data_IF_168833956806
#
_entry.id   IF_168833956806
#
_cell.length_a   1.000
_cell.length_b   1.000
_cell.length_c   1.000
_cell.angle_alpha   90.00
_cell.angle_beta   90.00
_cell.angle_gamma   90.00
#
_symmetry.space_group_name_H-M   'P 1'
#
loop_
_entity.id
_entity.type
_entity.pdbx_description
1 polymer ?
#
# COMPACT_ATOMS: atom_id res chain seq x y z
N UNK A 1 59.42 71.25 4.51
CA UNK A 1 61.16 70.99 4.38
C UNK A 1 61.63 70.03 5.13
N UNK A 2 63.05 69.01 4.34
CA UNK A 2 62.60 68.90 2.86
C UNK A 2 63.09 66.74 2.79
N UNK A 3 62.37 66.58 1.75
CA UNK A 3 63.97 66.01 0.30
C UNK A 3 64.55 64.94 1.35
N UNK A 4 64.06 64.27 0.25
CA UNK A 4 65.16 63.03 -0.64
C UNK A 4 65.44 61.90 -0.12
N UNK A 5 65.20 60.86 -0.97
CA UNK A 5 66.58 60.57 -2.30
C UNK A 5 66.41 59.09 -1.73
N UNK A 6 65.74 57.99 -2.50
CA UNK A 6 66.13 57.36 -3.84
C UNK A 6 67.09 56.10 -3.31
N UNK A 7 66.84 55.17 -4.03
CA UNK A 7 67.87 54.18 -4.68
C UNK A 7 67.43 52.49 -4.28
N UNK A 8 67.00 52.33 -5.46
CA UNK A 8 67.32 50.90 -6.22
C UNK A 8 68.22 50.14 -5.84
N UNK A 9 67.77 49.09 -6.76
CA UNK A 9 68.50 47.34 -7.05
C UNK A 9 67.99 46.23 -5.95
N UNK A 10 67.87 45.25 -6.42
CA UNK A 10 67.54 44.70 -7.48
C UNK A 10 67.59 42.85 -7.10
N UNK A 11 66.86 42.12 -7.93
CA UNK A 11 67.20 40.64 -7.77
C UNK A 11 65.83 40.34 -7.41
N UNK A 12 65.37 39.71 -8.52
CA UNK A 12 65.20 38.36 -8.65
C UNK A 12 64.75 36.84 -7.79
N UNK A 13 64.48 36.53 -7.48
CA UNK A 13 63.86 35.50 -6.69
C UNK A 13 62.57 34.29 -7.31
N UNK A 14 62.83 33.62 -7.91
CA UNK A 14 61.63 32.70 -8.38
C UNK A 14 60.18 32.72 -7.25
N UNK A 15 59.14 32.55 -7.98
CA UNK A 15 57.86 32.10 -7.65
C UNK A 15 58.02 30.47 -8.25
N UNK A 16 57.64 30.23 -7.31
CA UNK A 16 57.02 28.50 -7.10
C UNK A 16 55.08 28.81 -6.26
N UNK A 17 54.45 29.33 -7.73
CA UNK A 17 53.17 29.26 -7.25
C UNK A 17 52.79 27.84 -7.47
N UNK A 18 52.71 27.23 -6.32
CA UNK A 18 51.26 26.01 -6.27
C UNK A 18 50.05 26.05 -6.32
N UNK A 19 49.74 25.91 -7.53
CA UNK A 19 48.15 26.69 -7.75
C UNK A 19 47.65 24.73 -7.06
N UNK A 20 46.96 24.94 -6.06
CA UNK A 20 46.43 23.72 -5.35
C UNK A 20 44.70 23.54 -6.16
N UNK A 21 44.87 23.16 -7.62
CA UNK A 21 43.55 22.93 -8.09
C UNK A 21 42.49 22.04 -7.10
N UNK A 22 41.92 21.88 -5.76
CA UNK A 22 41.07 21.43 -5.49
C UNK A 22 39.96 21.04 -7.15
N UNK A 23 40.07 19.90 -7.35
CA UNK A 23 39.27 19.44 -8.43
C UNK A 23 38.52 18.76 -7.95
N UNK A 24 37.22 19.53 -7.41
CA UNK A 24 35.81 18.79 -6.38
C UNK A 24 35.30 18.54 -7.74
N UNK A 25 35.68 16.67 -7.56
CA UNK A 25 34.85 15.65 -8.39
C UNK A 25 33.33 15.69 -7.93
N UNK A 26 32.28 16.42 -8.07
CA UNK A 26 31.41 16.11 -7.70
C UNK A 26 30.45 14.84 -8.29
N UNK A 27 30.78 13.63 -7.19
CA UNK A 27 29.98 12.58 -7.69
C UNK A 27 28.78 12.88 -7.59
N UNK A 28 27.99 12.71 -8.54
CA UNK A 28 26.83 12.65 -8.87
C UNK A 28 26.59 11.45 -8.33
N UNK A 29 25.32 11.88 -7.14
CA UNK A 29 24.43 10.95 -6.04
C UNK A 29 23.30 10.60 -6.53
N UNK A 30 23.75 10.08 -7.60
CA UNK A 30 22.38 9.15 -8.23
C UNK A 30 21.52 8.65 -7.22
N UNK A 31 20.34 9.34 -7.27
CA UNK A 31 19.22 9.43 -6.39
C UNK A 31 18.55 8.36 -6.91
N UNK A 32 19.08 6.66 -6.67
CA UNK A 32 17.79 5.73 -6.71
C UNK A 32 16.61 6.36 -6.65
N UNK A 33 15.82 6.82 -7.93
CA UNK A 33 14.58 7.06 -8.28
C UNK A 33 13.98 5.67 -8.06
N UNK A 34 13.39 5.06 -6.73
CA UNK A 34 12.16 3.99 -6.80
C UNK A 34 11.85 4.27 -8.13
N UNK A 35 12.22 3.01 -9.07
CA UNK A 35 11.50 2.96 -10.29
C UNK A 35 10.02 2.69 -9.63
N UNK A 36 9.16 3.61 -10.06
CA UNK A 36 7.46 3.84 -10.25
C UNK A 36 7.25 2.26 -10.94
N UNK A 37 6.28 1.49 -10.29
CA UNK A 37 5.59 0.10 -10.52
C UNK A 37 5.29 -0.20 -12.06
N UNK A 38 6.29 -0.63 -12.74
CA UNK A 38 6.06 -1.05 -14.40
C UNK A 38 4.84 -1.61 -14.82
N UNK A 39 4.05 -1.19 -15.63
CA UNK A 39 2.48 -1.27 -16.02
C UNK A 39 1.98 -2.86 -16.02
N UNK A 40 3.15 -3.52 -16.80
CA UNK A 40 2.86 -4.81 -16.44
C UNK A 40 2.35 -5.92 -15.03
N UNK A 41 3.73 -5.17 -13.96
CA UNK A 41 3.37 -5.62 -12.89
C UNK A 41 2.37 -4.87 -12.21
N UNK A 42 2.14 -3.67 -12.49
CA UNK A 42 0.59 -3.04 -11.03
C UNK A 42 -0.35 -3.61 -11.71
N UNK A 43 -0.78 -3.61 -13.20
CA UNK A 43 -1.97 -4.10 -13.10
C UNK A 43 -2.36 -5.83 -13.50
N UNK A 44 -1.04 -5.95 -13.36
CA UNK A 44 -1.20 -7.87 -13.39
C UNK A 44 -1.66 -8.28 -11.98
N UNK A 45 -1.07 -7.46 -10.72
CA UNK A 45 -1.96 -8.04 -9.57
C UNK A 45 -3.38 -7.62 -9.42
N UNK A 46 -3.79 -6.66 -10.16
CA UNK A 46 -5.51 -6.02 -10.19
C UNK A 46 -6.09 -7.42 -11.58
N UNK A 47 -5.51 -7.69 -12.18
CA UNK A 47 -6.10 -8.97 -12.87
C UNK A 47 -6.01 -10.17 -11.92
N UNK A 48 -4.79 -10.36 -11.34
CA UNK A 48 -4.81 -11.61 -10.13
C UNK A 48 -6.15 -11.68 -9.52
N UNK A 49 -6.15 -10.17 -8.65
CA UNK A 49 -7.19 -10.52 -7.85
C UNK A 49 -8.35 -10.26 -8.60
N UNK A 50 -8.99 -10.32 -9.67
CA UNK A 50 -9.76 -10.56 -10.69
C UNK A 50 -10.37 -12.33 -10.74
N UNK A 51 -9.11 -12.48 -11.60
CA UNK A 51 -9.34 -13.77 -12.19
C UNK A 51 -9.75 -14.89 -10.93
N UNK A 52 -8.72 -14.32 -9.87
CA UNK A 52 -8.49 -15.14 -8.33
C UNK A 52 -10.04 -15.27 -8.18
N UNK A 53 -10.34 -14.48 -8.29
CA UNK A 53 -12.26 -13.72 -7.47
C UNK A 53 -12.96 -14.97 -7.99
N UNK A 54 -13.11 -14.70 -9.42
CA UNK A 54 -13.95 -15.41 -10.46
C UNK A 54 -14.05 -16.90 -10.23
N UNK A 55 -12.63 -17.35 -10.38
CA UNK A 55 -12.38 -18.61 -10.36
C UNK A 55 -12.89 -19.24 -8.75
N UNK A 56 -12.67 -18.66 -7.89
CA UNK A 56 -13.25 -18.62 -6.82
C UNK A 56 -14.84 -18.89 -6.83
N UNK A 57 -15.20 -17.94 -7.04
CA UNK A 57 -17.00 -17.79 -7.40
C UNK A 57 -17.63 -18.70 -8.31
N UNK A 58 -16.82 -19.06 -9.02
CA UNK A 58 -17.76 -19.83 -10.20
C UNK A 58 -17.73 -21.07 -9.97
N UNK A 59 -16.71 -21.93 -9.16
CA UNK A 59 -16.73 -23.16 -8.55
C UNK A 59 -17.80 -23.40 -8.28
N UNK A 60 -18.13 -25.07 -8.85
CA UNK A 60 -19.70 -25.67 -8.81
C UNK A 60 -19.53 -26.21 -7.76
N UNK A 61 -18.65 -26.77 -6.24
CA UNK A 61 -18.53 -27.45 -5.44
C UNK A 61 -18.73 -26.43 -4.47
N UNK A 62 -19.94 -26.89 -3.49
CA UNK A 62 -20.21 -26.30 -2.35
C UNK A 62 -19.14 -26.30 -1.09
N UNK A 63 -17.86 -26.52 -1.22
CA UNK A 63 -16.71 -26.58 -0.09
C UNK A 63 -16.82 -25.27 1.15
N UNK A 64 -17.61 -25.29 1.36
CA UNK A 64 -17.65 -24.07 2.16
C UNK A 64 -16.61 -23.17 2.87
N UNK A 65 -15.90 -24.21 3.60
CA UNK A 65 -14.41 -23.90 4.19
C UNK A 65 -13.38 -23.77 3.79
N UNK A 66 -13.13 -24.34 2.41
CA UNK A 66 -11.88 -24.34 1.82
C UNK A 66 -12.23 -22.85 0.63
N UNK A 67 -13.45 -22.34 0.40
CA UNK A 67 -13.44 -20.84 -0.54
C UNK A 67 -13.09 -20.07 0.72
N UNK A 68 -13.42 -19.97 2.19
CA UNK A 68 -12.69 -19.00 2.75
C UNK A 68 -11.36 -19.06 2.64
N UNK A 69 -10.90 -19.93 2.98
CA UNK A 69 -9.05 -20.44 2.79
C UNK A 69 -8.86 -19.81 1.55
N UNK A 70 -9.22 -19.71 0.39
CA UNK A 70 -8.78 -19.50 -0.87
C UNK A 70 -9.10 -17.67 -1.33
N UNK A 71 -10.54 -17.23 -0.56
CA UNK A 71 -9.98 -16.00 -0.93
C UNK A 71 -9.38 -15.51 0.66
N UNK A 72 -9.17 -15.68 1.51
CA UNK A 72 -8.12 -15.22 2.65
C UNK A 72 -6.59 -15.48 1.97
N UNK A 73 -5.81 -16.40 1.06
CA UNK A 73 -4.49 -16.77 0.09
C UNK A 73 -4.59 -15.36 -0.67
N UNK A 74 -5.85 -15.50 -1.34
CA UNK A 74 -5.73 -14.07 -2.66
C UNK A 74 -5.39 -13.03 -1.59
N UNK A 75 -5.95 -12.60 -0.55
CA UNK A 75 -6.03 -11.17 -0.29
C UNK A 75 -4.55 -11.23 -0.09
N UNK A 76 -4.11 -12.25 0.42
CA UNK A 76 -3.05 -12.07 1.65
C UNK A 76 -1.78 -12.25 0.63
N UNK A 77 -1.86 -12.48 -0.74
CA UNK A 77 -1.30 -12.63 -2.10
C UNK A 77 -1.02 -11.38 -2.69
N UNK A 78 -2.30 -10.39 -2.61
CA UNK A 78 -2.36 -9.44 -3.64
C UNK A 78 -2.01 -7.95 -2.72
N UNK A 79 -2.62 -8.05 -1.63
CA UNK A 79 -2.90 -7.23 -0.31
C UNK A 79 -1.37 -7.09 0.34
N UNK A 80 -0.97 -5.79 0.09
CA UNK A 80 0.22 -5.30 1.63
C UNK A 80 -0.43 -4.67 2.92
N UNK A 81 -1.39 -6.17 3.76
CA UNK A 81 -1.81 -6.68 4.84
C UNK A 81 -1.47 -5.67 6.38
N UNK A 82 0.38 -6.05 6.33
CA UNK A 82 0.70 -4.68 7.13
C UNK A 82 0.59 -3.83 7.35
N UNK A 83 1.24 -3.06 5.82
CA UNK A 83 1.20 -1.70 5.72
C UNK A 83 -0.21 -1.13 6.04
N UNK A 84 -1.58 -1.73 5.41
CA UNK A 84 -2.61 -0.82 5.28
C UNK A 84 -3.25 -0.73 6.99
N UNK A 85 -2.77 -2.47 7.22
CA UNK A 85 -3.22 -2.23 9.05
C UNK A 85 -2.65 -1.30 10.30
N UNK A 86 -1.29 -0.91 9.98
CA UNK A 86 -0.52 0.28 10.19
C UNK A 86 -1.15 1.76 9.70
N UNK A 87 -1.69 2.25 8.57
CA UNK A 87 -2.34 2.86 8.05
C UNK A 87 -3.58 3.12 8.80
N UNK A 88 -4.24 2.14 8.93
CA UNK A 88 -6.16 1.64 9.39
C UNK A 88 -5.32 1.91 11.26
N UNK A 89 -4.92 1.28 11.59
CA UNK A 89 -4.50 1.47 13.17
C UNK A 89 -3.82 3.14 13.45
N UNK A 90 -3.01 3.86 12.26
CA UNK A 90 -2.83 5.26 12.65
C UNK A 90 -2.29 5.73 14.00
N UNK A 91 -1.89 6.32 14.54
CA UNK A 91 -1.44 6.62 15.89
C UNK A 91 -1.43 5.66 16.88
N UNK A 92 -2.37 4.54 16.72
CA UNK A 92 -2.35 3.92 18.06
C UNK A 92 -1.40 2.61 17.92
N UNK A 93 -0.64 2.46 16.43
CA UNK A 93 0.12 1.44 16.27
C UNK A 93 1.26 1.94 16.66
N UNK A 94 2.14 3.06 17.19
CA UNK A 94 3.33 3.20 17.43
C UNK A 94 3.42 2.78 19.13
N UNK A 95 2.47 2.65 19.65
CA UNK A 95 1.97 2.61 21.08
C UNK A 95 1.87 0.79 21.58
N UNK A 96 1.53 0.10 19.91
CA UNK A 96 1.66 -1.03 20.13
C UNK A 96 2.90 -2.03 19.86
N UNK A 97 2.81 -3.55 20.55
CA UNK A 97 3.89 -3.89 21.07
C UNK A 97 3.91 -4.89 19.94
N UNK A 98 4.89 -5.64 19.20
CA UNK A 98 5.35 -5.92 18.53
C UNK A 98 4.10 -7.40 18.32
N UNK A 99 3.66 -8.14 19.32
CA UNK A 99 2.86 -9.28 19.52
C UNK A 99 1.70 -8.64 19.02
N UNK A 100 1.02 -7.19 19.74
CA UNK A 100 -0.28 -7.16 19.66
C UNK A 100 -0.03 -6.55 17.71
N UNK A 101 0.92 -6.10 17.27
CA UNK A 101 0.53 -5.26 15.75
C UNK A 101 0.44 -6.82 15.27
N UNK A 102 1.07 -7.78 15.33
CA UNK A 102 0.93 -8.95 14.63
C UNK A 102 -0.55 -9.44 15.01
N UNK A 103 -0.91 -9.50 16.07
CA UNK A 103 -2.55 -10.16 16.22
C UNK A 103 -3.28 -9.34 15.62
N UNK A 104 -3.13 -8.33 15.91
CA UNK A 104 -4.15 -6.90 14.70
C UNK A 104 -3.88 -7.25 13.70
N UNK A 105 -3.27 -7.31 12.98
CA UNK A 105 -2.78 -7.77 11.58
C UNK A 105 -3.81 -8.82 11.18
N UNK A 106 -3.54 -9.99 11.83
CA UNK A 106 -4.03 -11.29 11.18
C UNK A 106 -5.39 -11.25 11.40
N UNK A 107 -6.11 -10.20 12.25
CA UNK A 107 -7.59 -10.19 12.56
C UNK A 107 -8.44 -8.71 11.51
N UNK A 108 -7.03 -7.79 11.19
CA UNK A 108 -7.70 -7.24 10.03
C UNK A 108 -7.99 -7.81 8.76
N UNK A 109 -6.52 -9.05 8.58
CA UNK A 109 -6.64 -9.83 7.17
C UNK A 109 -8.14 -10.42 7.14
N UNK A 110 -8.28 -11.13 8.28
CA UNK A 110 -9.48 -12.01 8.42
C UNK A 110 -11.26 -10.60 8.22
N UNK A 111 -10.55 -9.84 8.45
CA UNK A 111 -12.04 -8.43 8.31
C UNK A 111 -12.36 -8.43 6.89
N UNK A 112 -10.67 -7.95 6.26
CA UNK A 112 -10.71 -7.54 5.30
C UNK A 112 -10.96 -8.66 4.17
N UNK A 113 -10.60 -9.94 4.57
CA UNK A 113 -11.30 -11.40 3.75
C UNK A 113 -12.70 -11.57 3.91
N UNK A 114 -13.16 -11.54 5.09
CA UNK A 114 -14.59 -11.35 5.03
C UNK A 114 -15.61 -10.17 4.47
N UNK A 115 -14.74 -9.15 4.19
CA UNK A 115 -15.82 -7.95 4.11
C UNK A 115 -16.05 -8.11 2.73
N UNK A 116 -14.59 -8.16 1.54
CA UNK A 116 -14.56 -8.34 -0.03
C UNK A 116 -15.29 -10.07 -0.52
N UNK A 117 -14.92 -10.99 0.50
CA UNK A 117 -15.95 -12.34 -0.08
C UNK A 117 -17.50 -12.14 0.25
N UNK A 118 -18.14 -11.71 1.10
CA UNK A 118 -19.24 -10.63 1.31
C UNK A 118 -19.90 -9.98 0.25
N UNK A 119 -19.30 -8.94 -0.22
CA UNK A 119 -18.90 -8.27 -1.26
C UNK A 119 -18.94 -8.43 -2.59
N UNK A 120 -18.02 -9.76 -3.00
CA UNK A 120 -17.73 -10.55 -4.55
C UNK A 120 -18.97 -11.54 -4.33
N UNK A 121 -19.57 -11.94 -3.23
CA UNK A 121 -20.59 -13.04 -3.55
C UNK A 121 -22.11 -12.39 -4.13
N UNK A 122 -22.01 -11.17 -4.41
CA UNK A 122 -23.21 -10.63 -5.26
C UNK A 122 -22.67 -10.17 -6.77
N UNK A 123 -21.92 -10.35 -7.18
CA UNK A 123 -21.09 -10.47 -8.35
C UNK A 123 -21.02 -11.49 -9.29
N UNK A 124 -22.45 -12.34 -9.38
CA UNK A 124 -22.41 -13.53 -10.35
C UNK A 124 -22.44 -13.23 -12.09
N UNK A 125 -22.63 -12.26 -12.52
CA UNK A 125 -22.37 -12.13 -13.74
C UNK A 125 -21.58 -10.82 -14.34
N UNK A 126 -20.75 -10.21 -13.20
CA UNK A 126 -20.33 -8.93 -14.13
C UNK A 126 -18.65 -9.14 -14.26
N UNK A 127 -18.00 -8.18 -15.02
CA UNK A 127 -16.84 -8.31 -16.06
C UNK A 127 -16.20 -7.35 -14.92
N UNK A 128 -15.10 -7.56 -15.06
CA UNK A 128 -13.66 -6.95 -14.15
C UNK A 128 -12.92 -6.51 -15.08
N UNK A 129 -12.95 -4.90 -15.43
CA UNK A 129 -12.18 -4.35 -16.66
C UNK A 129 -11.34 -3.59 -15.39
N UNK A 130 -9.60 -3.40 -16.27
CA UNK A 130 -8.95 -2.48 -15.72
C UNK A 130 -9.00 -1.25 -17.27
N UNK A 131 -9.17 -0.09 -16.67
CA UNK A 131 -9.71 0.60 -17.59
C UNK A 131 -8.30 2.09 -17.81
N UNK A 132 -7.60 1.77 -16.66
CA UNK A 132 -6.36 2.80 -16.97
C UNK A 132 -5.30 2.38 -15.58
N UNK A 133 -4.41 3.32 -15.67
CA UNK A 133 -2.96 3.09 -14.82
C UNK A 133 -2.48 4.52 -15.29
N UNK A 134 -2.03 5.26 -13.70
CA UNK A 134 -0.83 6.26 -13.89
C UNK A 134 0.16 5.66 -12.53
N UNK A 135 1.49 6.39 -12.97
CA UNK A 135 2.06 6.58 -12.05
C UNK A 135 2.28 7.40 -11.47
N UNK A 136 2.40 7.59 -9.73
CA UNK A 136 2.53 8.68 -8.70
C UNK A 136 4.13 8.95 -8.55
N UNK A 137 3.97 10.51 -8.17
CA UNK A 137 5.41 11.09 -7.64
C UNK A 137 6.56 10.19 -6.35
N UNK A 138 5.40 9.46 -5.49
CA UNK A 138 5.69 8.72 -4.47
C UNK A 138 6.42 7.54 -4.73
N UNK A 139 6.52 6.80 -5.99
CA UNK A 139 6.88 5.83 -6.93
C UNK A 139 6.14 4.60 -6.50
N UNK A 140 4.83 4.92 -6.48
CA UNK A 140 3.33 4.15 -6.44
C UNK A 140 2.92 3.94 -7.83
N UNK A 141 1.97 3.42 -8.04
CA UNK A 141 0.55 3.17 -9.25
C UNK A 141 -0.69 3.38 -8.91
N UNK A 142 -1.55 4.06 -9.56
CA UNK A 142 -2.90 3.77 -9.47
C UNK A 142 -3.42 3.39 -10.78
N UNK A 143 -3.72 1.63 -10.65
CA UNK A 143 -4.92 1.49 -11.29
C UNK A 143 -6.44 1.33 -11.11
N UNK A 144 -6.74 2.02 -12.18
CA UNK A 144 -7.86 1.91 -12.13
C UNK A 144 -9.07 0.95 -12.60
N UNK A 145 -9.75 0.58 -12.50
CA UNK A 145 -11.26 -0.22 -12.31
C UNK A 145 -12.43 -0.09 -12.59
N UNK A 146 -13.10 -0.12 -13.55
CA UNK A 146 -14.40 -0.54 -13.47
C UNK A 146 -15.09 -2.50 -13.36
N UNK A 147 -16.54 -2.25 -12.59
CA UNK A 147 -17.35 -3.46 -12.66
C UNK A 147 -18.24 -2.82 -13.99
N UNK A 148 -18.22 -3.67 -14.81
CA UNK A 148 -19.00 -3.81 -16.41
C UNK A 148 -20.33 -4.86 -15.47
N UNK A 149 -21.45 -4.30 -15.65
CA UNK A 149 -22.74 -4.72 -15.20
C UNK A 149 -23.28 -5.70 -16.59
N UNK A 150 -24.22 -6.67 -16.52
CA UNK A 150 -24.30 -7.35 -17.65
C UNK A 150 -25.34 -6.92 -18.75
N UNK A 151 -26.05 -5.73 -18.53
CA UNK A 151 -26.31 -4.43 -19.05
C UNK A 151 -25.93 -2.87 -19.53
N UNK A 152 -24.07 -3.91 -19.93
CA UNK A 152 -22.75 -2.70 -20.18
C UNK A 152 -22.96 -1.39 -19.15
N UNK A 153 -23.63 -1.58 -18.77
CA UNK A 153 -23.53 -0.12 -17.49
C UNK A 153 -22.32 -0.31 -16.89
N UNK A 154 -21.55 1.36 -17.14
CA UNK A 154 -20.26 1.25 -16.55
C UNK A 154 -20.80 1.34 -14.85
N UNK A 155 -20.00 0.59 -14.15
CA UNK A 155 -20.17 0.27 -12.84
C UNK A 155 -19.29 1.22 -12.05
N UNK A 156 -19.20 1.35 -10.59
CA UNK A 156 -18.14 1.86 -10.11
C UNK A 156 -17.04 1.82 -10.09
N UNK A 157 -16.13 3.27 -10.19
CA UNK A 157 -15.08 3.39 -10.07
C UNK A 157 -14.14 2.83 -8.80
N UNK A 158 -13.17 1.97 -9.40
CA UNK A 158 -12.16 1.54 -8.51
C UNK A 158 -10.88 1.85 -8.77
N UNK A 159 -10.09 2.48 -7.72
CA UNK A 159 -8.55 2.84 -8.07
C UNK A 159 -8.09 2.14 -7.21
N UNK A 160 -6.93 1.65 -7.14
CA UNK A 160 -5.89 0.61 -6.53
C UNK A 160 -4.33 1.14 -6.73
N UNK A 161 -4.06 1.38 -5.17
CA UNK A 161 -2.51 1.93 -5.51
C UNK A 161 -1.64 0.83 -5.28
N UNK A 162 -0.92 1.15 -5.86
CA UNK A 162 0.09 -0.47 -5.76
C UNK A 162 1.34 0.27 -5.69
N UNK A 163 1.99 -0.28 -4.89
CA UNK A 163 3.64 -0.53 -4.43
C UNK A 163 4.40 -1.49 -4.55
N UNK A 164 5.64 -1.63 -5.25
CA UNK A 164 6.70 -2.01 -5.05
C UNK A 164 7.19 -2.66 -3.80
N UNK A 165 6.89 -4.37 -3.36
CA UNK A 165 7.72 -4.36 -2.10
C UNK A 165 8.40 -5.38 -2.35
N UNK A 166 9.41 -5.99 -0.97
CA UNK A 166 10.21 -7.05 -1.32
C UNK A 166 9.62 -8.36 -2.27
N UNK A 167 8.18 -8.45 -1.58
CA UNK A 167 7.61 -9.68 -2.39
C UNK A 167 6.46 -9.72 -3.59
N UNK A 168 7.12 -8.50 -4.40
CA UNK A 168 6.60 -8.16 -5.57
C UNK A 168 5.47 -6.65 -5.20
N UNK A 169 4.66 -6.91 -6.27
CA UNK A 169 3.63 -5.71 -6.38
C UNK A 169 2.60 -6.00 -5.42
N UNK A 170 2.09 -4.81 -4.73
CA UNK A 170 0.37 -5.40 -3.49
C UNK A 170 0.33 -3.93 -3.77
N UNK A 171 -1.24 -4.28 -3.70
CA UNK A 171 -2.20 -3.44 -2.91
C UNK A 171 -2.00 -2.85 -1.80
N UNK A 172 -1.78 -1.33 -1.60
CA UNK A 172 -1.99 -0.74 -0.34
C UNK A 172 -3.01 0.28 -0.14
N UNK A 173 -3.64 0.65 -0.97
CA UNK A 173 -4.84 1.15 -1.04
C UNK A 173 -6.10 1.03 -1.91
N UNK A 174 -7.48 0.83 -1.57
CA UNK A 174 -8.31 1.16 -2.69
C UNK A 174 -9.58 2.28 -2.18
N UNK A 175 -9.52 3.03 -3.09
CA UNK A 175 -10.32 4.48 -3.34
C UNK A 175 -12.02 3.54 -4.53
N UNK A 176 -13.07 4.14 -3.83
CA UNK A 176 -14.50 3.89 -4.05
C UNK A 176 -14.83 5.45 -4.38
N UNK A 177 -14.84 5.62 -6.04
CA UNK A 177 -15.05 6.82 -5.91
C UNK A 177 -14.62 7.82 -6.07
N UNK A 178 -13.02 7.93 -5.67
CA UNK A 178 -12.41 9.19 -4.87
C UNK A 178 -11.59 9.02 -3.13
N UNK A 179 -12.92 8.26 -2.69
CA UNK A 179 -12.92 7.74 -1.53
C UNK A 179 -12.03 6.71 -0.57
N UNK A 180 -10.55 7.04 0.06
CA UNK A 180 -9.58 6.34 0.23
C UNK A 180 -10.56 5.54 1.47
N UNK A 181 -10.25 3.50 1.63
CA UNK A 181 -11.40 2.54 2.44
C UNK A 181 -10.50 2.33 3.13
N UNK A 182 -9.03 2.70 3.53
CA UNK A 182 -8.25 2.59 4.60
C UNK A 182 -8.32 3.69 5.56
N UNK A 183 -8.56 5.32 4.91
CA UNK A 183 -8.94 6.18 5.35
C UNK A 183 -10.09 6.09 6.06
N UNK A 184 -10.93 5.73 5.18
CA UNK A 184 -12.49 5.46 6.08
C UNK A 184 -12.56 4.48 7.57
N UNK A 185 -11.66 3.19 7.11
CA UNK A 185 -11.65 2.25 8.08
C UNK A 185 -10.90 3.47 9.44
N UNK A 186 -9.74 3.99 8.98
CA UNK A 186 -8.82 4.23 10.34
C UNK A 186 -9.50 5.43 10.99
N UNK A 187 -10.71 6.12 10.83
CA UNK A 187 -11.58 6.90 11.15
C UNK A 187 -12.85 6.34 12.05
N UNK A 188 -13.33 5.04 11.61
CA UNK A 188 -14.17 4.35 11.90
C UNK A 188 -13.26 3.32 13.46
N UNK A 189 -12.30 3.37 13.14
CA UNK A 189 -11.64 2.14 14.11
C UNK A 189 -11.12 3.08 15.31
N UNK A 190 -10.70 4.18 14.79
CA UNK A 190 -10.28 5.48 15.62
C UNK A 190 -11.39 5.35 16.85
N UNK A 191 -12.55 5.41 17.08
CA UNK A 191 -13.27 5.74 18.12
C UNK A 191 -13.97 4.60 18.49
N UNK A 192 -13.06 3.19 18.20
CA UNK A 192 -13.25 1.98 19.02
C UNK A 192 -12.25 2.39 20.14
N UNK A 193 -10.94 2.24 19.59
CA UNK A 193 -9.60 2.71 20.26
C UNK A 193 -9.82 3.92 21.68
N UNK A 194 -10.23 4.42 21.10
CA UNK A 194 -10.49 6.16 21.81
C UNK A 194 -11.27 5.78 23.03
N UNK A 195 -12.19 5.21 22.70
CA UNK A 195 -13.08 4.88 24.35
C UNK A 195 -12.51 3.79 24.61
N UNK A 196 -11.72 3.14 24.37
CA UNK A 196 -10.94 1.73 24.83
C UNK A 196 -9.47 2.08 25.50
N UNK A 197 -9.31 3.18 26.12
CA UNK A 197 -8.20 3.66 26.61
C UNK A 197 -6.82 3.76 25.37
N UNK A 198 -7.17 4.02 24.45
CA UNK A 198 -6.16 4.15 22.93
C UNK A 198 -5.43 2.78 22.57
N UNK A 199 -6.01 2.12 23.06
CA UNK A 199 -5.38 0.72 22.43
C UNK A 199 -5.90 -0.16 21.85
N UNK A 200 -4.89 -0.71 20.30
CA UNK A 200 -5.32 -1.57 19.67
C UNK A 200 -5.79 -3.39 19.61
N UNK A 201 -5.77 -3.37 21.17
CA UNK A 201 -5.99 -4.56 21.73
C UNK A 201 -7.44 -5.01 21.54
N UNK A 202 -8.08 -3.46 21.72
CA UNK A 202 -9.66 -3.61 22.06
C UNK A 202 -10.13 -3.67 20.88
N UNK A 203 -9.64 -3.12 19.80
CA UNK A 203 -9.81 -3.12 17.88
C UNK A 203 -10.05 -4.79 17.45
N UNK A 204 -8.76 -5.28 17.76
CA UNK A 204 -8.61 -6.55 17.58
C UNK A 204 -9.29 -7.60 18.20
N UNK A 205 -9.62 -7.48 19.18
CA UNK A 205 -10.94 -8.55 20.01
C UNK A 205 -12.35 -8.20 19.44
N UNK A 206 -12.32 -7.06 19.13
CA UNK A 206 -13.37 -6.59 18.08
C UNK A 206 -13.42 -6.98 16.74
N UNK A 207 -12.67 -7.16 16.01
CA UNK A 207 -12.39 -7.57 14.71
C UNK A 207 -12.41 -9.47 14.94
N UNK A 208 -11.75 -10.38 16.06
CA UNK A 208 -11.94 -11.44 16.02
C UNK A 208 -13.42 -11.87 16.27
N UNK A 209 -14.23 -11.32 17.59
CA UNK A 209 -15.54 -11.28 17.72
C UNK A 209 -16.76 -11.50 16.43
N UNK A 210 -16.31 -10.48 15.79
CA UNK A 210 -17.45 -10.18 14.43
C UNK A 210 -16.94 -11.54 13.21
N UNK A 211 -15.75 -12.11 13.33
CA UNK A 211 -15.17 -12.96 12.13
C UNK A 211 -15.71 -14.35 12.52
N UNK A 212 -15.85 -14.69 13.96
CA UNK A 212 -16.05 -15.74 14.91
C UNK A 212 -17.82 -15.81 15.05
N UNK A 213 -18.43 -14.98 14.59
CA UNK A 213 -19.76 -14.29 14.75
C UNK A 213 -20.10 -14.98 13.00
N UNK A 214 -19.41 -14.25 12.41
CA UNK A 214 -19.58 -15.08 10.87
C UNK A 214 -19.17 -15.92 10.28
N UNK A 215 -18.33 -16.57 10.74
CA UNK A 215 -18.11 -17.91 10.78
C UNK A 215 -19.28 -18.86 11.04
N UNK A 216 -19.43 -18.78 12.50
CA UNK A 216 -20.57 -19.59 13.21
C UNK A 216 -22.14 -19.41 12.17
N UNK A 217 -22.37 -18.19 11.38
CA UNK A 217 -23.61 -17.92 10.78
C UNK A 217 -23.47 -18.58 9.83
N UNK A 218 -21.84 -18.50 8.89
CA UNK A 218 -21.86 -19.65 7.89
C UNK A 218 -22.26 -21.16 7.84
N UNK A 219 -21.62 -22.12 8.55
CA UNK A 219 -21.89 -22.37 9.05
C UNK A 219 -23.32 -23.47 9.91
N UNK A 220 -24.08 -22.60 9.89
CA UNK A 220 -25.51 -22.79 10.43
C UNK A 220 -26.49 -23.42 8.80
N UNK A 221 -25.69 -22.29 7.91
CA UNK A 221 -26.95 -22.17 6.82
C UNK A 221 -25.93 -23.36 5.36
N UNK A 222 -25.50 -24.38 5.80
CA UNK A 222 -24.92 -25.56 4.81
C UNK A 222 -25.55 -26.78 5.79
#
# INVERSE_FOLDING_TARGET
MPRIIAARIGHVAALLTIVFSVLSVALPMAATRADAPDRAGASGVIMQLGNGTLAILNETQPASSDRYGRFHALIAGTFDLPHIAQVVAGRFWLAASEAERLRFTAAFGDYVTGMYAARFARYTRQTFAVTGQRGEADGTATVSSSVIESNATPGERVDWRIAATAAGYRITDVSISGVSVARTKRDEFRSIMERNGGRIVALTEALEANHGAQTKSIARRN
#
